data_IF_169767869228
#
_entry.id   IF_169767869228
#
_cell.length_a   1.000
_cell.length_b   1.000
_cell.length_c   1.000
_cell.angle_alpha   90.00
_cell.angle_beta   90.00
_cell.angle_gamma   90.00
#
_symmetry.space_group_name_H-M   'P 1'
#
loop_
_entity.id
_entity.type
_entity.pdbx_description
1 polymer ?
#
# COMPACT_ATOMS: atom_id res chain seq x y z
N UNK A 1 15.29 9.21 -11.28
CA UNK A 1 14.07 10.71 -11.68
C UNK A 1 13.89 10.63 -12.37
N UNK A 2 12.30 10.89 -12.96
CA UNK A 2 11.63 10.87 -14.03
C UNK A 2 11.47 12.62 -14.62
N UNK A 3 11.58 13.49 -13.74
CA UNK A 3 11.07 14.88 -13.83
C UNK A 3 9.45 14.76 -13.47
N UNK A 4 8.62 14.09 -13.22
CA UNK A 4 7.60 13.82 -12.78
C UNK A 4 6.84 15.46 -12.35
N UNK A 5 7.32 15.67 -11.75
CA UNK A 5 6.91 17.28 -11.29
C UNK A 5 6.72 17.92 -12.54
N UNK A 6 7.68 18.00 -13.22
CA UNK A 6 7.60 19.38 -14.94
C UNK A 6 6.74 18.31 -15.70
N UNK A 7 6.63 17.24 -16.13
CA UNK A 7 5.78 16.39 -16.67
C UNK A 7 4.75 17.10 -16.81
N UNK A 8 3.87 16.78 -15.09
CA UNK A 8 2.79 16.32 -15.15
C UNK A 8 1.87 18.01 -14.94
N UNK A 9 2.87 19.54 -14.53
CA UNK A 9 2.41 20.69 -15.04
C UNK A 9 2.15 20.98 -16.49
N UNK A 10 2.12 19.86 -17.66
CA UNK A 10 1.90 20.16 -18.95
C UNK A 10 0.74 19.52 -18.86
N UNK A 11 0.17 18.62 -18.66
CA UNK A 11 -0.84 17.80 -18.79
C UNK A 11 -2.31 17.76 -18.21
N UNK A 12 -3.35 17.65 -18.66
CA UNK A 12 -4.52 17.54 -17.65
C UNK A 12 -4.36 16.28 -16.41
N UNK A 13 -5.26 17.17 -15.47
CA UNK A 13 -4.92 16.64 -13.79
C UNK A 13 -5.29 15.19 -14.17
N UNK A 14 -6.60 14.62 -14.89
CA UNK A 14 -6.66 13.24 -15.29
C UNK A 14 -5.62 12.08 -15.65
N UNK A 15 -5.10 12.79 -17.15
CA UNK A 15 -4.02 12.39 -17.01
C UNK A 15 -2.53 12.21 -16.66
N UNK A 16 -2.67 12.88 -15.33
CA UNK A 16 -1.61 12.82 -14.14
C UNK A 16 -1.74 12.03 -13.60
N UNK A 17 -2.64 11.38 -12.99
CA UNK A 17 -3.22 10.52 -12.37
C UNK A 17 -1.97 9.02 -12.00
N UNK A 18 -1.67 8.42 -13.30
CA UNK A 18 -0.63 6.90 -13.84
C UNK A 18 0.59 7.85 -13.40
N UNK A 19 1.26 8.82 -13.37
CA UNK A 19 2.47 9.21 -12.62
C UNK A 19 2.16 9.13 -11.36
N UNK A 20 1.34 9.53 -10.16
CA UNK A 20 1.50 9.03 -9.12
C UNK A 20 1.27 7.73 -8.57
N UNK A 21 0.92 7.05 -9.14
CA UNK A 21 1.40 5.20 -9.31
C UNK A 21 2.38 5.31 -9.22
N UNK A 22 3.48 5.88 -9.81
CA UNK A 22 4.68 5.52 -10.02
C UNK A 22 5.66 5.78 -9.17
N UNK A 23 4.87 6.78 -8.28
CA UNK A 23 6.06 7.33 -7.52
C UNK A 23 6.19 6.73 -6.12
N UNK A 24 5.48 6.25 -5.49
CA UNK A 24 5.08 5.28 -4.65
C UNK A 24 4.50 3.86 -5.21
N UNK A 25 5.42 3.00 -5.88
CA UNK A 25 5.29 2.05 -7.05
C UNK A 25 5.19 0.47 -5.98
N UNK A 26 5.26 0.82 -3.97
CA UNK A 26 4.47 -0.35 -3.33
C UNK A 26 3.42 0.26 -3.26
N UNK A 27 2.76 1.29 -2.82
CA UNK A 27 1.50 1.68 -2.60
C UNK A 27 0.85 3.01 -3.88
N UNK A 28 0.36 2.31 -4.59
CA UNK A 28 -0.05 2.55 -5.93
C UNK A 28 -1.35 3.48 -5.89
N UNK A 29 -2.70 2.84 -5.49
CA UNK A 29 -3.94 3.35 -5.27
C UNK A 29 -4.24 4.49 -4.23
N UNK A 30 -2.72 4.50 -2.70
CA UNK A 30 -3.16 5.38 -2.16
C UNK A 30 -1.96 6.56 -2.58
N UNK A 31 -1.72 6.87 -3.19
CA UNK A 31 -0.50 7.91 -3.99
C UNK A 31 -2.19 8.41 -5.38
N UNK A 32 -2.68 7.80 -5.68
CA UNK A 32 -3.95 7.72 -6.40
C UNK A 32 -4.85 8.79 -5.95
N UNK A 33 -5.45 8.27 -4.62
CA UNK A 33 -6.04 8.85 -3.80
C UNK A 33 -5.52 10.15 -3.03
N UNK A 34 -4.95 10.00 -2.60
CA UNK A 34 -3.58 11.12 -2.24
C UNK A 34 -4.02 12.56 -3.40
N UNK A 35 -3.42 12.19 -4.72
CA UNK A 35 -3.67 13.12 -5.40
C UNK A 35 -4.93 13.42 -5.93
N UNK A 36 -6.04 12.71 -6.17
CA UNK A 36 -7.30 12.83 -6.26
C UNK A 36 -8.13 13.94 -4.65
N UNK A 37 -7.36 13.51 -3.62
CA UNK A 37 -8.19 14.50 -2.37
C UNK A 37 -7.61 15.75 -2.46
N UNK A 38 -6.07 15.86 -3.20
CA UNK A 38 -6.03 17.40 -3.23
C UNK A 38 -6.55 18.31 -4.47
N UNK A 39 -6.57 17.53 -5.42
CA UNK A 39 -7.60 17.93 -6.70
C UNK A 39 -9.10 18.63 -5.86
N UNK A 40 -9.87 17.20 -5.65
CA UNK A 40 -10.99 17.52 -4.78
C UNK A 40 -11.58 19.13 -3.75
N UNK A 41 -9.90 18.85 -2.96
CA UNK A 41 -9.63 20.08 -2.14
C UNK A 41 -9.54 21.40 -3.14
N UNK A 42 -8.37 21.21 -3.72
CA UNK A 42 -8.77 22.56 -5.01
C UNK A 42 -9.89 23.06 -5.86
N UNK A 43 -10.69 22.38 -5.74
CA UNK A 43 -12.08 22.32 -6.68
C UNK A 43 -13.15 22.38 -5.90
N UNK A 44 -12.91 22.94 -4.09
CA UNK A 44 -14.25 22.70 -3.19
C UNK A 44 -14.95 21.57 -3.46
N UNK A 45 -14.82 20.57 -4.16
CA UNK A 45 -15.81 19.34 -4.18
C UNK A 45 -16.11 18.99 -2.80
N UNK A 46 -16.97 18.89 -2.09
CA UNK A 46 -17.61 18.69 -0.58
C UNK A 46 -18.24 17.41 -0.50
N UNK A 47 -19.17 17.12 -1.60
CA UNK A 47 -19.69 15.42 -1.97
C UNK A 47 -19.57 14.42 -2.78
N UNK A 48 -18.48 13.89 -1.80
CA UNK A 48 -18.09 12.32 -3.02
C UNK A 48 -18.91 11.39 -2.45
N UNK A 49 -19.76 10.64 -3.09
CA UNK A 49 -20.60 9.53 -2.77
C UNK A 49 -20.00 8.99 -1.58
N UNK A 50 -20.84 8.53 -0.74
CA UNK A 50 -20.38 7.51 0.66
C UNK A 50 -20.07 6.62 -0.28
N UNK A 51 -20.56 5.38 -1.21
CA UNK A 51 -19.93 4.46 -1.45
C UNK A 51 -18.80 4.42 -2.30
N UNK A 52 -18.44 5.60 -3.05
CA UNK A 52 -17.06 5.85 -3.84
C UNK A 52 -16.41 6.19 -2.19
N UNK A 53 -16.77 6.27 -1.31
CA UNK A 53 -15.74 6.88 -0.45
C UNK A 53 -15.46 5.43 0.69
N UNK A 54 -15.84 4.95 0.98
CA UNK A 54 -15.79 3.25 0.86
C UNK A 54 -14.97 2.34 0.23
N UNK A 55 -15.33 2.52 -0.93
CA UNK A 55 -14.70 1.90 -2.07
C UNK A 55 -12.80 2.15 -2.12
N UNK A 56 -13.01 3.66 -1.76
CA UNK A 56 -11.46 4.02 -2.06
C UNK A 56 -10.90 3.67 -0.55
N UNK A 57 -11.32 3.77 0.60
CA UNK A 57 -10.74 3.70 1.83
C UNK A 57 -10.67 1.62 1.13
N UNK A 58 -11.64 0.73 1.33
CA UNK A 58 -10.98 -0.25 0.67
C UNK A 58 -10.10 -1.20 -0.22
N UNK A 59 -9.59 0.08 -1.12
CA UNK A 59 -8.70 -0.46 -1.41
C UNK A 59 -7.04 0.57 -1.65
N UNK A 60 -7.22 1.70 -0.59
CA UNK A 60 -5.99 1.94 0.48
C UNK A 60 -5.85 0.93 1.30
N UNK A 61 -6.71 0.55 1.94
CA UNK A 61 -6.51 -0.66 2.95
C UNK A 61 -6.02 -1.93 2.35
N UNK A 62 -6.33 -2.31 1.52
CA UNK A 62 -5.22 -3.33 0.44
C UNK A 62 -4.16 -2.99 0.56
N UNK A 63 -3.96 -2.28 -0.51
CA UNK A 63 -2.85 -1.50 -1.10
C UNK A 63 -1.87 -1.25 0.46
N UNK A 64 -2.26 -0.87 1.40
CA UNK A 64 -1.49 -0.67 2.77
C UNK A 64 -0.57 -2.52 2.89
N UNK A 65 -1.64 -3.39 2.70
CA UNK A 65 -1.58 -4.81 2.68
C UNK A 65 -0.37 -5.16 1.92
N UNK A 66 -0.44 -4.82 0.79
CA UNK A 66 0.70 -5.11 -0.12
C UNK A 66 1.70 -4.00 0.52
N UNK A 67 2.08 -3.33 0.32
CA UNK A 67 3.17 -2.13 1.03
C UNK A 67 3.94 -3.33 2.17
N UNK A 68 2.76 -3.68 3.01
CA UNK A 68 3.63 -4.17 4.56
C UNK A 68 3.86 -5.67 3.98
N UNK A 69 3.56 -6.43 3.21
CA UNK A 69 3.82 -7.51 2.93
C UNK A 69 5.47 -7.36 1.97
N UNK A 70 5.75 -6.64 0.95
CA UNK A 70 7.01 -6.39 0.35
C UNK A 70 7.89 -6.22 1.69
N UNK A 71 7.32 -5.14 2.51
CA UNK A 71 8.34 -4.34 3.30
C UNK A 71 9.01 -5.44 4.39
N UNK A 72 7.62 -6.09 4.89
CA UNK A 72 8.66 -7.52 6.40
C UNK A 72 9.56 -8.31 4.66
N UNK A 73 8.85 -8.66 3.97
CA UNK A 73 9.57 -9.55 3.23
C UNK A 73 11.15 -9.44 2.82
N UNK A 74 11.21 -8.02 2.05
CA UNK A 74 12.64 -7.60 1.88
C UNK A 74 13.24 -7.13 3.26
N UNK A 75 12.89 -6.91 4.11
CA UNK A 75 13.48 -6.79 5.51
C UNK A 75 13.80 -8.28 5.81
N UNK A 76 13.14 -9.07 6.11
CA UNK A 76 12.98 -10.71 5.90
C UNK A 76 14.37 -11.29 5.20
N UNK A 77 14.71 -10.92 4.14
CA UNK A 77 15.81 -11.51 2.99
C UNK A 77 17.27 -10.76 3.25
N UNK A 78 17.12 -9.34 4.17
CA UNK A 78 18.38 -8.51 4.34
C UNK A 78 18.78 -9.46 5.74
N UNK A 79 17.85 -9.49 6.72
CA UNK A 79 17.85 -10.33 7.63
C UNK A 79 18.60 -11.78 7.34
N UNK A 80 18.48 -12.27 6.35
CA UNK A 80 18.73 -13.90 5.52
C UNK A 80 17.62 -14.28 5.88
N UNK A 81 16.53 -14.10 5.99
CA UNK A 81 15.32 -15.35 5.87
C UNK A 81 14.68 -15.37 4.57
N UNK A 82 15.21 -15.93 3.42
CA UNK A 82 15.32 -16.00 2.17
C UNK A 82 14.07 -16.39 1.73
N UNK A 83 13.50 -17.61 2.23
CA UNK A 83 12.17 -18.40 2.30
C UNK A 83 10.54 -17.32 2.68
N UNK A 84 10.90 -16.40 3.11
CA UNK A 84 9.69 -15.45 4.16
C UNK A 84 9.14 -14.51 3.08
N UNK A 85 10.07 -14.07 1.30
CA UNK A 85 9.89 -13.23 0.76
C UNK A 85 8.70 -13.83 -0.30
N UNK A 86 8.86 -15.75 -0.42
CA UNK A 86 7.87 -16.16 -1.46
C UNK A 86 6.56 -16.23 -0.60
N UNK A 87 6.23 -16.74 0.78
CA UNK A 87 5.57 -16.09 0.95
C UNK A 87 4.40 -14.96 1.34
N UNK A 88 5.10 -13.85 1.46
CA UNK A 88 4.70 -12.46 1.58
C UNK A 88 4.12 -12.26 -0.40
N UNK A 89 4.97 -12.72 -1.06
CA UNK A 89 4.17 -12.48 -2.33
C UNK A 89 3.21 -13.56 -2.96
N UNK A 90 3.17 -14.52 -2.78
CA UNK A 90 1.98 -15.51 -2.26
C UNK A 90 0.85 -14.75 -1.73
N UNK A 91 0.97 -13.74 -0.99
CA UNK A 91 -0.63 -12.86 -0.62
C UNK A 91 -0.47 -11.45 -1.11
N UNK A 92 0.59 -11.04 -1.97
CA UNK A 92 0.35 -10.33 -2.70
C UNK A 92 0.10 -10.54 -3.94
N UNK A 93 0.39 -11.47 -4.78
CA UNK A 93 -0.31 -12.01 -5.71
C UNK A 93 -2.08 -12.04 -5.79
N UNK A 94 -2.55 -12.68 -4.78
CA UNK A 94 -3.52 -12.65 -4.77
C UNK A 94 -4.77 -10.59 -4.37
N UNK A 95 -3.81 -10.03 -3.81
CA UNK A 95 -4.22 -8.70 -3.93
C UNK A 95 -3.95 -8.39 -5.20
N UNK A 96 -2.97 -8.57 -5.88
CA UNK A 96 -2.88 -8.20 -7.32
C UNK A 96 -3.83 -8.20 -8.78
N UNK A 97 -4.29 -9.61 -8.31
CA UNK A 97 -5.55 -9.98 -8.80
C UNK A 97 -6.89 -9.36 -8.75
N UNK A 98 -7.06 -8.70 -6.93
CA UNK A 98 -8.43 -7.95 -6.82
C UNK A 98 -8.23 -6.12 -7.19
N UNK A 99 -6.97 -6.20 -7.90
CA UNK A 99 -6.71 -4.89 -8.91
C UNK A 99 -6.85 -5.11 -10.08
N UNK A 100 -6.74 -5.84 -10.27
CA UNK A 100 -6.34 -6.39 -12.12
C UNK A 100 -8.46 -6.41 -12.27
N UNK A 101 -9.12 -7.55 -11.66
CA UNK A 101 -10.51 -7.20 -11.35
C UNK A 101 -11.03 -6.09 -11.36
N UNK A 102 -10.68 -5.12 -11.15
CA UNK A 102 -11.57 -3.77 -10.75
C UNK A 102 -10.93 -2.58 -12.00
N UNK A 103 -9.65 -3.10 -12.04
CA UNK A 103 -9.07 -1.72 -13.02
C UNK A 103 -8.60 -2.27 -14.71
N UNK A 104 -8.52 -3.52 -14.73
CA UNK A 104 -8.48 -4.21 -16.06
C UNK A 104 -6.31 -4.38 -15.44
N UNK A 105 -5.58 -3.53 -14.86
CA UNK A 105 -4.22 -3.77 -14.34
C UNK A 105 -3.58 -4.21 -13.01
N UNK A 106 -2.72 -5.26 -12.42
CA UNK A 106 -2.15 -5.51 -11.90
C UNK A 106 -1.52 -4.78 -10.67
N UNK A 107 -0.99 -3.88 -11.45
CA UNK A 107 -0.24 -3.00 -10.33
C UNK A 107 -0.68 -1.55 -10.82
N UNK A 108 -0.62 -0.99 -11.48
CA UNK A 108 -0.72 1.00 -11.69
C UNK A 108 -1.86 1.24 -12.44
N UNK A 109 -2.98 0.87 -11.84
CA UNK A 109 -4.22 0.84 -12.10
C UNK A 109 -4.99 2.42 -12.29
N UNK A 110 -4.32 3.24 -11.88
CA UNK A 110 -5.01 4.48 -12.72
C UNK A 110 -7.12 4.38 -12.19
N UNK A 111 -6.97 3.71 -10.91
CA UNK A 111 -8.17 3.47 -10.46
C UNK A 111 -9.04 4.75 -9.84
N UNK A 112 -8.30 5.63 -8.76
CA UNK A 112 -9.38 6.40 -8.47
C UNK A 112 -9.00 7.87 -9.71
N UNK A 113 -10.40 8.31 -9.68
CA UNK A 113 -10.11 9.66 -10.25
C UNK A 113 -11.15 11.01 -9.23
N UNK A 114 -10.79 11.81 -9.57
CA UNK A 114 -11.54 13.31 -8.76
C UNK A 114 -13.09 12.99 -8.74
N UNK A 115 -13.48 13.08 -7.54
CA UNK A 115 -15.40 12.53 -7.26
C UNK A 115 -15.71 11.56 -7.80
N UNK A 116 -14.84 10.72 -8.60
CA UNK A 116 -15.49 9.21 -8.87
C UNK A 116 -14.31 8.27 -8.71
N UNK A 117 -14.41 6.78 -9.33
CA UNK A 117 -13.72 5.85 -9.06
C UNK A 117 -13.96 5.88 -10.73
N UNK A 118 -12.56 4.88 -11.82
CA UNK A 118 -13.16 4.02 -12.72
C UNK A 118 -13.94 3.64 -13.18
N UNK A 119 -14.30 2.44 -12.30
CA UNK A 119 -15.41 1.72 -12.28
C UNK A 119 -16.32 1.70 -10.98
N UNK A 120 -17.41 1.49 -11.04
CA UNK A 120 -18.24 1.83 -9.82
C UNK A 120 -19.13 0.20 -9.62
N UNK A 121 -18.26 -1.00 -10.51
CA UNK A 121 -18.85 -1.86 -10.17
C UNK A 121 -17.77 -2.81 -9.37
N UNK A 122 -18.45 -2.67 -7.69
CA UNK A 122 -17.78 -4.06 -6.84
C UNK A 122 -18.72 -5.00 -7.37
N UNK A 123 -17.81 -6.35 -7.83
CA UNK A 123 -18.92 -7.56 -8.11
C UNK A 123 -18.96 -7.87 -6.29
N UNK A 124 -20.24 -8.68 -6.54
CA UNK A 124 -20.24 -9.31 -5.12
C UNK A 124 -19.66 -10.42 -4.85
N UNK A 125 -18.99 -11.40 -6.32
CA UNK A 125 -18.25 -12.18 -6.10
C UNK A 125 -16.83 -11.77 -5.46
N UNK A 126 -16.62 -10.60 -6.16
CA UNK A 126 -15.05 -9.76 -5.81
C UNK A 126 -15.01 -9.41 -4.03
N UNK A 127 -16.09 -9.15 -3.37
CA UNK A 127 -16.43 -9.02 -2.16
C UNK A 127 -16.19 -10.04 -1.32
N UNK A 128 -16.74 -11.39 -1.42
CA UNK A 128 -16.45 -12.47 -1.08
C UNK A 128 -15.31 -13.31 -0.88
N UNK A 129 -14.40 -12.98 -2.30
CA UNK A 129 -13.25 -13.29 -2.20
C UNK A 129 -12.11 -12.73 -1.60
N UNK A 130 -12.20 -11.28 -1.17
CA UNK A 130 -11.76 -10.33 -0.49
C UNK A 130 -12.08 -10.77 1.12
N UNK A 131 -12.74 -11.00 1.10
CA UNK A 131 -13.64 -11.77 2.56
C UNK A 131 -12.99 -13.12 2.90
N UNK A 132 -13.07 -13.72 1.87
CA UNK A 132 -12.06 -14.97 1.96
C UNK A 132 -10.47 -15.00 2.11
N UNK A 133 -10.06 -14.31 1.59
CA UNK A 133 -8.79 -13.75 1.18
C UNK A 133 -8.32 -13.18 2.74
N UNK A 134 -8.49 -12.39 3.46
CA UNK A 134 -8.23 -11.97 4.71
C UNK A 134 -8.63 -12.86 5.99
N UNK A 135 -9.32 -14.09 5.81
CA UNK A 135 -9.23 -14.72 6.84
C UNK A 135 -8.53 -15.62 6.57
N UNK A 136 -7.54 -16.02 5.47
CA UNK A 136 -6.56 -16.62 4.96
C UNK A 136 -5.32 -15.97 5.37
N UNK A 137 -5.25 -14.74 4.94
CA UNK A 137 -3.95 -13.91 4.95
C UNK A 137 -4.07 -13.86 6.65
N UNK A 138 -4.44 -13.89 7.65
CA UNK A 138 -4.85 -14.39 8.48
C UNK A 138 -3.99 -15.33 9.24
N UNK A 139 -3.67 -16.43 8.48
CA UNK A 139 -2.96 -17.80 8.96
C UNK A 139 -1.55 -18.03 8.29
N UNK A 140 -1.37 -17.40 7.17
CA UNK A 140 -0.14 -16.86 6.43
C UNK A 140 0.49 -16.09 7.81
N UNK A 141 -0.16 -14.98 8.04
CA UNK A 141 0.86 -14.15 8.89
C UNK A 141 1.10 -14.26 9.85
N UNK A 142 -0.27 -15.27 10.70
CA UNK A 142 0.56 -16.13 12.05
C UNK A 142 1.41 -17.00 11.80
N UNK A 143 1.98 -17.60 10.61
CA UNK A 143 2.88 -18.48 10.28
C UNK A 143 4.09 -17.53 10.38
N UNK A 144 3.95 -16.90 9.47
CA UNK A 144 5.09 -15.83 9.31
C UNK A 144 5.61 -15.50 10.50
N UNK A 145 4.95 -14.78 11.37
CA UNK A 145 5.04 -14.49 12.52
C UNK A 145 5.88 -15.35 13.60
N UNK A 146 5.37 -16.97 13.42
CA UNK A 146 5.95 -17.97 14.20
C UNK A 146 7.75 -18.19 13.69
N UNK A 147 7.71 -18.10 12.74
CA UNK A 147 9.02 -18.33 11.99
C UNK A 147 10.39 -17.01 12.15
N UNK A 148 9.76 -15.85 12.11
CA UNK A 148 10.39 -14.81 12.28
C UNK A 148 10.75 -14.52 13.81
N UNK A 149 9.47 -13.66 14.39
CA UNK A 149 9.75 -13.98 15.35
C UNK A 149 10.20 -14.28 16.55
N UNK A 150 9.99 -15.99 16.24
CA UNK A 150 10.40 -16.66 17.49
C UNK A 150 12.39 -17.29 17.23
N UNK A 151 12.17 -16.75 15.97
CA UNK A 151 13.85 -16.88 16.08
C UNK A 151 14.66 -16.65 16.80
N UNK A 152 15.80 -17.69 16.74
CA UNK A 152 16.82 -17.04 17.62
C UNK A 152 17.85 -16.37 16.91
N UNK A 153 17.81 -16.58 15.78
CA UNK A 153 18.90 -15.82 15.02
C UNK A 153 18.50 -14.38 14.64
N UNK A 154 17.12 -14.40 14.39
CA UNK A 154 16.67 -13.61 13.64
C UNK A 154 16.58 -12.57 15.11
N UNK A 155 16.04 -12.71 16.23
CA UNK A 155 16.05 -12.14 17.68
C UNK A 155 17.63 -11.24 17.48
N UNK A 156 18.82 -12.49 17.65
CA UNK A 156 19.92 -12.06 17.74
C UNK A 156 20.48 -11.32 16.78
N UNK A 157 20.04 -10.92 15.42
CA UNK A 157 20.11 -10.01 14.62
C UNK A 157 19.71 -8.45 14.65
N UNK A 158 18.56 -8.68 15.20
CA UNK A 158 18.00 -7.45 15.41
C UNK A 158 17.44 -6.73 16.80
N UNK A 159 17.53 -7.24 17.87
CA UNK A 159 17.56 -6.96 19.01
C UNK A 159 18.54 -6.08 19.60
N UNK A 160 18.14 -4.49 19.99
CA UNK A 160 19.11 -3.82 20.61
C UNK A 160 19.88 -3.18 19.28
N UNK A 161 19.66 -3.64 17.82
CA UNK A 161 20.77 -3.03 17.14
C UNK A 161 19.97 -1.55 16.51
N UNK A 162 20.57 -0.82 15.79
CA UNK A 162 19.85 0.75 15.68
C UNK A 162 18.73 1.53 15.98
N UNK A 163 18.95 0.96 17.82
CA UNK A 163 17.89 2.08 18.64
C UNK A 163 18.75 3.41 18.41
N UNK A 164 17.28 4.08 18.77
CA UNK A 164 17.56 5.42 18.31
C UNK A 164 16.55 6.33 20.24
N UNK A 165 16.93 6.94 20.75
CA UNK A 165 16.30 7.66 21.71
C UNK A 165 15.52 8.48 21.00
N UNK A 166 14.52 9.21 22.12
CA UNK A 166 13.59 10.24 22.18
C UNK A 166 14.57 11.69 21.49
N UNK A 167 15.05 12.07 22.25
CA UNK A 167 16.19 12.63 21.50
C UNK A 167 16.65 12.79 20.49
N UNK A 168 17.00 12.08 19.70
CA UNK A 168 17.83 11.57 18.44
C UNK A 168 16.65 11.76 17.47
N UNK A 169 15.20 11.20 17.44
CA UNK A 169 13.68 11.24 16.94
C UNK A 169 13.39 12.96 16.93
N UNK A 170 14.01 13.58 17.82
CA UNK A 170 13.61 15.27 17.80
C UNK A 170 15.02 16.13 16.84
N UNK A 171 16.55 15.61 17.45
CA UNK A 171 17.45 16.44 16.63
C UNK A 171 17.75 15.87 15.42
N UNK A 172 17.32 14.85 14.84
CA UNK A 172 17.14 14.19 13.02
C UNK A 172 15.65 14.41 12.85
N UNK A 173 14.55 15.34 13.38
CA UNK A 173 13.50 15.66 12.70
C UNK A 173 13.02 14.13 12.32
N UNK A 174 12.57 13.00 12.70
CA UNK A 174 12.54 11.89 12.32
C UNK A 174 10.56 12.28 12.55
N UNK A 175 10.05 11.82 11.58
CA UNK A 175 8.61 11.82 11.35
C UNK A 175 7.97 10.10 11.24
N UNK A 176 6.41 10.51 10.95
CA UNK A 176 6.17 8.95 10.56
C UNK A 176 6.01 8.22 12.10
N UNK A 177 5.76 6.98 11.58
CA UNK A 177 5.86 5.58 12.13
C UNK A 177 7.26 5.33 12.82
N UNK A 178 8.20 6.20 12.43
CA UNK A 178 9.53 6.22 13.15
C UNK A 178 10.01 6.96 14.10
N UNK A 179 8.66 8.03 14.42
CA UNK A 179 8.64 8.57 15.64
C UNK A 179 7.82 8.00 16.76
N UNK A 180 6.78 7.14 16.68
CA UNK A 180 5.96 6.68 17.21
C UNK A 180 6.15 5.29 18.18
N UNK A 181 7.46 4.66 17.11
CA UNK A 181 7.59 3.35 17.66
C UNK A 181 8.66 3.42 19.60
#
# INVERSE_FOLDING_TARGET
HRGTEKLVESKHYEKSIPYFDRLDYVSMMTQEHAYCLAIEHLQNIKNISYFCSIQRILFDELTRLLNHFLAVACHALDVGSMSSIFWAFEEREKVMEFYERVSGARMHAAYHKPNELFSNNLDEKLLQDITLFIKNCYITLNEMHNVLTYNKIWKQRLVNIGTYSIRDVQNYGLTGIMARC
#
